data_IF_421542963902
#
_entry.id   IF_421542963902
#
_cell.length_a   1.000
_cell.length_b   1.000
_cell.length_c   1.000
_cell.angle_alpha   90.00
_cell.angle_beta   90.00
_cell.angle_gamma   90.00
#
_symmetry.space_group_name_H-M   'P 1'
#
loop_
_entity.id
_entity.type
_entity.pdbx_description
1 polymer ?
#
# COMPACT_ATOMS: atom_id res chain seq x y z
N UNK A 1 -1.64 15.08 -0.07
CA UNK A 1 -0.43 14.13 -0.41
C UNK A 1 -0.47 13.29 0.34
N UNK A 2 0.16 12.01 0.24
CA UNK A 2 0.23 10.97 1.37
C UNK A 2 1.64 9.83 1.03
N UNK A 3 2.29 9.59 2.02
CA UNK A 3 3.41 8.53 1.64
C UNK A 3 2.98 7.08 2.17
N UNK A 4 3.14 6.37 1.30
CA UNK A 4 2.62 4.71 1.26
C UNK A 4 3.74 4.25 2.31
N UNK A 5 3.81 3.08 2.94
CA UNK A 5 5.12 2.29 2.91
C UNK A 5 4.46 0.79 3.15
N UNK A 6 5.26 0.31 2.79
CA UNK A 6 4.84 -1.94 2.69
C UNK A 6 5.93 -2.17 2.75
N UNK A 7 5.60 -3.60 3.35
CA UNK A 7 6.76 -4.51 2.81
C UNK A 7 6.02 -5.81 2.89
N UNK A 8 6.39 -7.10 2.48
CA UNK A 8 5.73 -8.16 1.91
C UNK A 8 6.47 -9.00 3.19
N UNK A 9 7.43 -9.36 4.00
CA UNK A 9 7.88 -9.87 4.49
C UNK A 9 8.60 -8.88 5.82
N UNK A 10 8.14 -9.86 7.26
CA UNK A 10 8.91 -9.05 8.30
C UNK A 10 11.07 -9.00 7.79
N UNK A 11 11.46 -7.81 8.17
CA UNK A 11 12.65 -7.79 7.87
C UNK A 11 13.27 -7.17 6.39
N UNK A 12 12.63 -7.43 5.15
CA UNK A 12 12.61 -7.01 3.73
C UNK A 12 12.48 -5.47 3.81
N UNK A 13 13.12 -5.11 3.03
CA UNK A 13 13.57 -3.32 3.07
C UNK A 13 11.70 -2.86 2.80
N UNK A 14 11.39 -1.73 3.38
CA UNK A 14 9.77 -1.21 2.58
C UNK A 14 10.47 -0.48 1.75
N UNK A 15 9.08 -0.85 1.11
CA UNK A 15 8.94 -0.12 -0.45
C UNK A 15 8.01 1.31 0.29
N UNK A 16 8.68 2.22 -0.22
CA UNK A 16 8.22 4.11 -0.15
C UNK A 16 7.61 4.05 -1.48
N UNK A 17 6.42 5.00 -1.23
CA UNK A 17 5.32 5.19 -2.52
C UNK A 17 4.83 6.72 -2.35
N UNK A 18 4.97 7.98 -3.10
CA UNK A 18 4.29 8.56 -3.06
C UNK A 18 2.87 8.72 -3.74
N UNK A 19 1.77 9.12 -2.98
CA UNK A 19 0.83 8.81 -3.41
C UNK A 19 -0.31 10.22 -3.23
N UNK A 20 -0.73 10.71 -4.59
CA UNK A 20 -1.60 12.07 -4.78
C UNK A 20 -2.96 11.35 -4.39
N UNK A 21 -3.13 12.04 -3.01
CA UNK A 21 -4.77 12.13 -2.97
C UNK A 21 -4.69 13.72 -1.98
N UNK A 22 -6.44 13.20 -2.14
CA UNK A 22 -7.33 14.80 -1.29
C UNK A 22 -7.46 14.28 -0.04
N UNK A 23 -7.92 12.90 -0.06
CA UNK A 23 -8.32 12.89 1.35
C UNK A 23 -8.19 11.01 1.99
N UNK A 24 -8.04 10.78 3.02
CA UNK A 24 -7.47 9.24 3.36
C UNK A 24 -7.89 8.38 2.44
N UNK A 25 -9.58 8.19 2.24
CA UNK A 25 -10.40 7.22 1.53
C UNK A 25 -9.93 7.08 -0.02
N UNK A 26 -9.22 8.38 -0.79
CA UNK A 26 -8.52 8.46 -1.63
C UNK A 26 -7.16 7.49 -1.87
N UNK A 27 -6.31 7.96 -0.55
CA UNK A 27 -5.16 7.62 -0.65
C UNK A 27 -5.25 6.01 0.15
N UNK A 28 -6.29 5.42 0.27
CA UNK A 28 -6.51 4.45 0.85
C UNK A 28 -6.87 3.76 -0.66
N UNK A 29 -7.55 4.10 -1.36
CA UNK A 29 -8.21 3.32 -2.50
C UNK A 29 -6.38 3.36 -3.66
N UNK A 30 -5.74 4.27 -3.63
CA UNK A 30 -4.89 4.79 -4.19
C UNK A 30 -3.48 3.56 -4.10
N UNK A 31 -3.61 2.93 -2.34
CA UNK A 31 -2.36 2.46 -1.94
C UNK A 31 -2.62 1.41 -2.32
N UNK A 32 -3.60 0.70 -2.51
CA UNK A 32 -4.23 -0.74 -2.84
C UNK A 32 -3.78 -0.62 -4.29
N UNK A 33 -3.99 0.11 -5.61
CA UNK A 33 -3.27 0.27 -7.19
C UNK A 33 -1.87 -0.02 -6.97
N UNK A 34 -1.38 1.13 -5.98
CA UNK A 34 0.50 0.85 -5.95
C UNK A 34 1.28 0.15 -5.23
N UNK A 35 0.53 -0.65 -4.38
CA UNK A 35 0.70 -1.89 -4.02
C UNK A 35 0.65 -3.09 -5.16
N UNK A 36 -0.53 -3.44 -5.62
CA UNK A 36 -0.59 -4.07 -6.36
C UNK A 36 0.32 -3.89 -7.71
N UNK A 37 0.62 -2.96 -8.06
CA UNK A 37 1.40 -2.34 -9.43
C UNK A 37 2.84 -3.19 -8.88
N UNK A 38 3.01 -2.68 -7.38
CA UNK A 38 4.73 -2.75 -7.16
C UNK A 38 4.90 -4.38 -6.61
N UNK A 39 3.85 -5.28 -6.61
CA UNK A 39 3.94 -6.73 -6.22
C UNK A 39 4.33 -7.45 -8.24
N UNK A 40 4.30 -6.68 -8.61
CA UNK A 40 3.96 -7.16 -10.37
C UNK A 40 2.63 -7.69 -10.60
N UNK A 41 1.69 -7.30 -10.12
CA UNK A 41 0.32 -7.96 -10.55
C UNK A 41 -0.49 -6.83 -10.32
N UNK A 42 -1.09 -6.04 -10.89
CA UNK A 42 -1.53 -4.71 -11.02
C UNK A 42 -3.25 -5.36 -11.15
N UNK A 43 -3.43 -6.07 -11.49
CA UNK A 43 -4.91 -6.81 -11.47
C UNK A 43 -5.23 -7.54 -9.60
N UNK A 44 -4.00 -7.28 -9.22
CA UNK A 44 -4.52 -8.05 -7.72
C UNK A 44 -5.59 -7.76 -6.86
N UNK A 45 -6.44 -8.09 -6.52
CA UNK A 45 -7.01 -7.36 -4.94
C UNK A 45 -6.52 -7.31 -3.91
N UNK A 46 -6.23 -5.78 -3.46
CA UNK A 46 -5.79 -5.82 -2.63
C UNK A 46 -6.50 -5.33 -0.93
N UNK A 47 -6.51 -5.87 -0.15
CA UNK A 47 -6.92 -5.79 0.91
C UNK A 47 -6.12 -4.73 2.34
N UNK A 48 -6.89 -3.97 2.65
CA UNK A 48 -6.08 -3.23 3.65
C UNK A 48 -6.41 -2.97 5.18
N UNK A 49 -6.08 -3.66 6.26
CA UNK A 49 -6.95 -3.96 7.03
C UNK A 49 -6.53 -2.60 8.03
N UNK A 50 -7.36 -2.66 9.23
CA UNK A 50 -7.35 -0.83 9.58
C UNK A 50 -5.61 -1.35 11.01
N UNK A 51 -5.30 -2.43 11.19
CA UNK A 51 -3.93 -2.73 11.66
C UNK A 51 -2.91 -2.64 10.90
N UNK A 52 -2.93 -1.82 10.15
CA UNK A 52 -1.73 -1.96 9.01
C UNK A 52 -1.33 -2.66 8.33
N UNK A 53 -2.10 -4.11 8.62
CA UNK A 53 -1.78 -5.33 7.14
C UNK A 53 -2.49 -4.95 6.00
N UNK A 54 -1.83 -5.92 5.08
CA UNK A 54 -2.53 -6.38 3.74
C UNK A 54 -2.40 -7.56 3.60
N UNK A 55 -3.41 -7.72 2.31
CA UNK A 55 -3.41 -8.81 1.80
C UNK A 55 -3.60 -8.94 0.53
N UNK A 56 -2.74 -9.24 -0.60
CA UNK A 56 -3.15 -8.76 -1.79
C UNK A 56 -3.27 -10.63 -2.71
N UNK A 57 -4.56 -10.55 -2.92
CA UNK A 57 -4.37 -11.85 -4.03
C UNK A 57 -5.03 -11.90 -5.53
N UNK A 58 -4.29 -12.68 -6.63
CA UNK A 58 -4.53 -13.07 -7.78
C UNK A 58 -4.95 -14.05 -8.64
N UNK A 59 -5.59 -15.11 -8.17
CA UNK A 59 -6.34 -16.83 -8.52
C UNK A 59 -5.28 -16.91 -7.55
N UNK A 60 -4.65 -18.11 -7.60
CA UNK A 60 -3.81 -18.95 -7.04
C UNK A 60 -2.42 -18.60 -6.26
N UNK A 61 -2.12 -17.34 -6.31
CA UNK A 61 -1.21 -16.60 -6.10
C UNK A 61 -1.98 -15.74 -4.49
N UNK A 62 -1.14 -15.15 -3.77
CA UNK A 62 -1.46 -14.76 -2.85
C UNK A 62 -0.26 -13.85 -1.58
N UNK A 63 -0.21 -12.42 -1.48
CA UNK A 63 0.89 -12.40 -0.61
C UNK A 63 0.87 -11.45 0.53
N UNK A 64 0.51 -11.36 1.65
CA UNK A 64 0.70 -10.50 2.82
C UNK A 64 1.38 -9.76 3.39
N UNK A 65 1.54 -8.30 4.30
CA UNK A 65 2.21 -8.08 4.78
C UNK A 65 2.26 -6.79 5.28
N UNK A 66 2.64 -5.80 5.84
CA UNK A 66 2.43 -4.68 6.81
C UNK A 66 2.24 -3.21 5.54
N UNK A 67 1.49 -2.36 5.90
CA UNK A 67 1.45 -1.28 5.32
C UNK A 67 1.57 -0.05 6.55
N UNK A 68 1.35 1.04 5.85
CA UNK A 68 1.22 2.69 6.77
C UNK A 68 1.20 3.81 5.75
N UNK A 69 0.06 4.37 5.62
CA UNK A 69 -0.03 5.45 5.21
C UNK A 69 -0.23 6.76 6.12
N UNK A 70 0.83 7.64 5.83
CA UNK A 70 0.93 8.84 6.65
C UNK A 70 0.70 10.16 5.88
N UNK A 71 -0.36 10.61 5.90
CA UNK A 71 -0.14 12.17 5.46
C UNK A 71 1.58 12.97 4.88
N UNK A 72 1.91 13.47 4.59
CA UNK A 72 3.38 13.98 4.03
C UNK A 72 2.71 15.73 4.38
N UNK A 73 3.55 15.79 5.47
CA UNK A 73 3.27 16.98 6.08
C UNK A 73 4.42 17.80 4.87
N UNK A 74 4.11 18.30 3.95
CA UNK A 74 4.35 19.65 3.14
C UNK A 74 5.09 20.17 4.13
N UNK A 75 6.48 20.68 4.37
CA UNK A 75 7.37 21.14 5.13
C UNK A 75 7.21 23.01 4.55
N UNK A 76 5.96 23.56 4.96
CA UNK A 76 5.74 24.98 4.39
C UNK A 76 6.92 25.89 4.55
#
# INVERSE_FOLDING_TARGET
MFDLQFSTSPGSDPIHQKIDAGDEAAAHAAAKRVIAQALGKPDAFVHLDGTGTFRAGAGYWSRSGRFSITPSRATR
#
